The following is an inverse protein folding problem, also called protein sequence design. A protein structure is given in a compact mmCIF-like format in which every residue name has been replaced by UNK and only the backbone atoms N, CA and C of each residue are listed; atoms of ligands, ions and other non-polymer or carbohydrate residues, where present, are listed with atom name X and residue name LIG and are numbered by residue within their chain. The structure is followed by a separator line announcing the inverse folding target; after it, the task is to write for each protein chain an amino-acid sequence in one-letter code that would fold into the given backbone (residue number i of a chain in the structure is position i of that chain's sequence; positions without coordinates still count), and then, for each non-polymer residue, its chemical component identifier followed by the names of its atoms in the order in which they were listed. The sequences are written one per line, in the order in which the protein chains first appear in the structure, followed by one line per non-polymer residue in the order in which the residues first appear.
data_IF_524214201245
#
_entry.id   IF_524214201245
#
_cell.length_a   1.000
_cell.length_b   1.000
_cell.length_c   1.000
_cell.angle_alpha   90.00
_cell.angle_beta   90.00
_cell.angle_gamma   90.00
#
_symmetry.space_group_name_H-M   'P 1'
#
loop_
_entity.id
_entity.type
_entity.pdbx_description
1 polymer ?
#
# COMPACT_ATOMS: atom_id res chain seq x y z
N UNK A 1 -5.41 5.00 -30.98
CA UNK A 1 -5.26 6.60 -30.04
C UNK A 1 -6.23 6.00 -28.67
N UNK A 2 -5.32 6.01 -28.06
CA UNK A 2 -5.34 5.00 -26.49
C UNK A 2 -6.16 6.59 -25.93
N UNK A 3 -7.63 5.75 -25.88
CA UNK A 3 -8.58 6.95 -24.62
C UNK A 3 -7.80 6.11 -23.52
N UNK A 4 -7.01 6.56 -23.14
CA UNK A 4 -6.91 6.35 -22.11
C UNK A 4 -7.64 7.60 -20.47
N UNK A 5 -7.94 7.09 -19.70
CA UNK A 5 -9.08 8.16 -18.99
C UNK A 5 -8.10 9.16 -18.48
N UNK A 6 -8.34 10.04 -18.85
CA UNK A 6 -7.30 11.44 -18.54
C UNK A 6 -8.79 12.10 -17.13
N UNK A 7 -8.22 12.73 -16.25
CA UNK A 7 -9.13 13.25 -15.16
C UNK A 7 -9.84 14.58 -16.50
N UNK A 8 -11.49 14.31 -16.43
CA UNK A 8 -12.18 15.10 -17.75
C UNK A 8 -12.53 16.77 -17.08
N UNK A 9 -11.99 17.30 -16.06
CA UNK A 9 -11.42 18.35 -15.45
C UNK A 9 -10.49 19.45 -15.39
N UNK A 10 -10.00 19.83 -17.00
CA UNK A 10 -8.53 20.31 -17.32
C UNK A 10 -8.69 21.81 -17.27
N UNK A 11 -10.29 22.52 -16.73
CA UNK A 11 -10.42 23.82 -16.69
C UNK A 11 -10.84 24.50 -15.25
N UNK A 12 -9.97 25.24 -14.57
CA UNK A 12 -10.14 26.45 -13.76
C UNK A 12 -10.95 25.76 -12.41
N UNK A 13 -10.16 25.48 -11.61
CA UNK A 13 -10.26 25.93 -10.32
C UNK A 13 -9.44 24.65 -9.15
N UNK A 14 -7.91 24.96 -9.27
CA UNK A 14 -7.16 24.51 -8.26
C UNK A 14 -5.93 25.51 -8.64
N UNK A 15 -5.30 26.47 -7.28
CA UNK A 15 -4.49 26.79 -6.85
C UNK A 15 -3.59 25.86 -7.17
N UNK A 16 -2.18 25.64 -7.83
CA UNK A 16 -1.17 24.13 -7.83
C UNK A 16 -0.83 23.99 -6.47
N UNK A 17 -1.84 23.89 -5.45
CA UNK A 17 -1.59 22.87 -4.03
C UNK A 17 -1.13 21.38 -4.25
N UNK A 18 0.21 21.74 -4.44
CA UNK A 18 0.96 20.09 -4.52
C UNK A 18 0.73 19.77 -5.65
N UNK A 19 1.17 19.52 -6.82
CA UNK A 19 2.43 18.96 -7.96
C UNK A 19 0.91 18.98 -9.15
N UNK A 20 0.23 19.34 -9.22
CA UNK A 20 -0.41 19.45 -10.38
C UNK A 20 0.38 20.37 -11.95
N UNK A 21 -0.30 20.78 -13.00
CA UNK A 21 0.22 21.56 -14.36
C UNK A 21 1.17 20.27 -14.78
N UNK A 22 1.21 20.78 -16.36
CA UNK A 22 2.33 20.19 -17.40
C UNK A 22 3.96 19.95 -16.64
N UNK A 23 3.98 18.75 -16.77
CA UNK A 23 5.28 18.02 -15.95
C UNK A 23 6.20 17.52 -16.85
N UNK A 24 8.01 17.60 -16.64
CA UNK A 24 8.66 17.31 -17.90
C UNK A 24 8.41 15.96 -18.14
N UNK A 25 7.39 14.84 -17.64
CA UNK A 25 7.40 13.63 -18.09
C UNK A 25 6.38 13.84 -18.84
N UNK A 26 5.54 14.79 -19.26
CA UNK A 26 4.83 15.07 -20.55
C UNK A 26 5.24 15.77 -21.81
N UNK A 27 6.36 16.29 -21.61
CA UNK A 27 6.94 17.06 -22.41
C UNK A 27 8.41 16.15 -23.14
N UNK A 28 8.95 15.53 -22.59
CA UNK A 28 9.92 14.82 -22.39
C UNK A 28 9.55 13.19 -22.30
N UNK A 29 8.64 12.46 -22.57
CA UNK A 29 7.94 11.01 -22.17
C UNK A 29 8.93 9.88 -22.26
N UNK A 30 10.13 10.21 -23.06
CA UNK A 30 11.02 9.21 -23.03
C UNK A 30 13.25 9.43 -22.22
N UNK A 31 12.42 10.61 -21.78
CA UNK A 31 13.67 10.61 -20.83
C UNK A 31 14.04 9.99 -19.99
N UNK A 32 15.24 9.51 -19.60
CA UNK A 32 15.51 8.63 -18.67
C UNK A 32 14.93 9.40 -17.01
N UNK A 33 14.13 8.20 -16.49
CA UNK A 33 13.84 8.59 -15.25
C UNK A 33 14.85 8.07 -14.29
N UNK A 34 14.70 8.82 -13.18
CA UNK A 34 15.48 9.13 -12.00
C UNK A 34 15.31 9.02 -10.53
N UNK A 35 13.95 9.59 -10.46
CA UNK A 35 13.22 9.09 -9.62
C UNK A 35 12.83 8.20 -8.55
N UNK A 36 12.88 6.65 -9.42
CA UNK A 36 12.90 5.29 -8.31
C UNK A 36 14.49 5.06 -7.67
N UNK A 37 15.77 5.97 -7.78
CA UNK A 37 16.75 5.87 -6.94
C UNK A 37 16.35 6.56 -5.79
N UNK A 38 15.33 7.49 -5.59
CA UNK A 38 14.76 8.08 -4.77
C UNK A 38 13.19 7.89 -3.48
N UNK A 39 13.04 6.55 -4.52
CA UNK A 39 11.93 5.65 -3.30
C UNK A 39 12.47 4.99 -2.00
N UNK A 40 11.40 5.25 -1.13
CA UNK A 40 12.05 4.91 0.27
C UNK A 40 12.65 5.63 1.18
N UNK A 41 12.85 6.77 0.86
CA UNK A 41 13.79 7.71 2.01
C UNK A 41 13.65 7.50 2.97
N UNK A 42 14.42 7.70 3.98
CA UNK A 42 14.01 8.16 5.50
C UNK A 42 13.85 9.06 5.72
N UNK A 43 13.30 10.50 4.88
CA UNK A 43 12.50 11.16 4.98
C UNK A 43 11.09 11.37 4.85
N UNK A 44 10.76 10.28 4.31
CA UNK A 44 8.97 9.76 4.05
C UNK A 44 8.66 8.57 5.50
N UNK A 45 9.84 8.29 5.78
CA UNK A 45 9.49 7.32 7.04
C UNK A 45 9.39 7.69 8.37
N UNK A 46 8.10 7.44 9.25
CA UNK A 46 7.94 8.40 10.01
C UNK A 46 8.37 7.23 11.24
N UNK A 47 9.15 6.32 10.91
CA UNK A 47 9.33 5.52 12.28
C UNK A 47 11.02 6.15 12.86
N UNK A 48 11.46 6.49 11.95
CA UNK A 48 12.84 7.10 12.17
C UNK A 48 14.20 5.99 12.01
N UNK A 49 15.16 6.66 11.58
CA UNK A 49 16.51 5.90 11.53
C UNK A 49 16.89 5.17 12.55
N UNK A 50 16.61 5.44 14.16
CA UNK A 50 17.36 4.51 15.28
C UNK A 50 16.13 3.38 15.13
N UNK A 51 15.10 3.14 14.71
CA UNK A 51 14.18 2.07 14.70
C UNK A 51 14.51 0.84 14.22
N UNK A 52 14.96 -0.08 14.81
CA UNK A 52 15.13 -1.84 14.31
C UNK A 52 14.23 -2.49 14.85
N UNK A 53 13.41 -2.63 13.22
CA UNK A 53 11.85 -3.67 13.35
C UNK A 53 12.24 -5.17 13.90
N UNK A 54 13.60 -5.51 13.25
CA UNK A 54 14.02 -6.86 13.98
C UNK A 54 14.10 -6.87 15.37
N UNK A 55 14.77 -6.19 15.89
CA UNK A 55 14.82 -5.66 17.45
C UNK A 55 13.59 -5.82 18.49
N UNK A 56 12.67 -4.94 17.71
CA UNK A 56 11.43 -4.88 18.32
C UNK A 56 10.40 -6.10 18.26
N UNK A 57 10.45 -6.63 16.76
CA UNK A 57 9.86 -7.96 16.47
C UNK A 57 10.21 -8.80 17.61
N UNK A 58 11.37 -8.95 17.74
CA UNK A 58 12.18 -10.30 19.24
C UNK A 58 10.69 -10.24 19.98
N UNK A 59 10.94 -9.13 20.95
CA UNK A 59 10.09 -8.73 22.23
C UNK A 59 8.71 -8.98 22.24
N UNK A 60 7.64 -9.24 20.87
CA UNK A 60 6.59 -9.03 20.38
C UNK A 60 6.18 -10.86 21.20
N UNK A 61 4.90 -10.24 22.43
CA UNK A 61 4.20 -11.87 22.43
C UNK A 61 3.39 -12.59 21.29
N UNK A 62 4.09 -12.70 20.84
CA UNK A 62 4.05 -13.95 19.11
C UNK A 62 2.86 -15.15 19.72
N UNK A 63 3.15 -15.39 20.51
CA UNK A 63 1.35 -16.33 21.20
C UNK A 63 0.14 -15.50 21.42
N UNK A 64 0.66 -14.47 22.12
CA UNK A 64 -0.73 -13.38 22.33
C UNK A 64 -0.86 -12.78 21.36
N UNK A 65 -0.44 -12.73 20.08
CA UNK A 65 -0.96 -11.78 18.44
C UNK A 65 -1.79 -13.11 17.86
N UNK A 66 -1.16 -14.10 18.30
CA UNK A 66 -1.89 -15.27 17.14
C UNK A 66 -3.33 -15.79 17.91
N UNK A 67 -3.32 -15.34 19.26
CA UNK A 67 -4.16 -15.43 19.95
C UNK A 67 -5.35 -14.57 19.53
N UNK A 68 -4.98 -13.54 19.49
CA UNK A 68 -6.04 -12.17 19.43
C UNK A 68 -6.09 -12.34 17.41
N UNK A 69 -5.29 -12.97 16.82
CA UNK A 69 -6.04 -12.93 15.14
C UNK A 69 -7.10 -14.45 15.56
N UNK A 70 -7.19 -15.33 15.86
CA UNK A 70 -8.08 -16.23 16.43
C UNK A 70 -9.18 -15.93 16.66
N UNK A 71 -9.42 -14.73 17.98
CA UNK A 71 -10.58 -14.38 18.16
C UNK A 71 -11.05 -13.19 17.16
N UNK A 72 -10.49 -12.38 16.68
CA UNK A 72 -10.94 -11.67 15.55
C UNK A 72 -11.86 -12.27 14.30
N UNK A 73 -11.10 -13.49 14.09
CA UNK A 73 -11.91 -14.40 13.25
C UNK A 73 -13.24 -14.14 13.17
N UNK A 74 -13.56 -14.78 14.60
CA UNK A 74 -14.91 -14.21 14.71
C UNK A 74 -15.74 -13.68 15.12
N UNK A 75 -15.01 -12.19 15.71
CA UNK A 75 -15.65 -11.39 16.10
C UNK A 75 -16.14 -10.32 14.80
N UNK A 76 -17.15 -10.26 14.43
CA UNK A 76 -18.15 -10.02 13.12
C UNK A 76 -18.46 -8.38 13.70
N UNK A 77 -18.10 -7.93 12.85
CA UNK A 77 -18.43 -6.38 12.77
C UNK A 77 -19.63 -5.82 11.76
N UNK A 78 -20.26 -4.89 11.79
CA UNK A 78 -21.64 -4.76 11.48
C UNK A 78 -21.25 -4.29 10.37
N UNK A 79 -20.41 -3.07 10.38
CA UNK A 79 -19.88 -2.33 9.09
C UNK A 79 -19.44 -3.51 7.74
N UNK A 80 -18.96 -4.72 7.85
CA UNK A 80 -18.75 -5.78 7.22
C UNK A 80 -18.57 -7.24 7.64
N UNK A 81 -20.08 -7.54 7.56
CA UNK A 81 -20.55 -8.51 8.50
C UNK A 81 -19.45 -9.90 8.20
N UNK A 82 -18.85 -10.95 8.93
CA UNK A 82 -18.20 -11.96 8.88
C UNK A 82 -19.33 -13.10 8.02
N UNK A 83 -18.73 -13.93 6.87
CA UNK A 83 -19.95 -14.50 5.79
C UNK A 83 -19.58 -15.99 7.02
N UNK A 84 -20.54 -16.54 6.86
CA UNK A 84 -20.75 -17.58 8.83
C UNK A 84 -20.52 -17.53 9.32
N UNK A 85 -20.35 -16.20 9.91
CA UNK A 85 -19.63 -15.79 11.35
C UNK A 85 -18.37 -16.11 11.26
N UNK A 86 -17.45 -16.00 10.49
CA UNK A 86 -15.89 -15.87 10.42
C UNK A 86 -15.60 -15.60 9.13
N UNK A 87 -14.39 -14.74 9.76
CA UNK A 87 -13.47 -14.13 8.84
C UNK A 87 -12.71 -14.70 7.65
N UNK A 88 -12.03 -16.39 8.45
CA UNK A 88 -11.33 -17.13 7.99
C UNK A 88 -10.79 -16.79 5.91
N UNK A 89 -12.00 -17.22 5.91
CA UNK A 89 -11.83 -17.30 3.99
C UNK A 89 -11.70 -15.83 3.44
N UNK A 90 -11.96 -14.80 3.86
CA UNK A 90 -11.80 -13.75 3.76
C UNK A 90 -9.96 -13.47 3.58
N UNK A 91 -9.43 -13.68 4.91
CA UNK A 91 -7.91 -13.33 5.82
C UNK A 91 -6.73 -14.59 4.92
N UNK A 92 -7.61 -15.29 4.82
CA UNK A 92 -6.77 -16.36 3.38
C UNK A 92 -7.16 -15.91 1.90
N UNK A 93 -7.72 -15.54 1.65
CA UNK A 93 -7.88 -14.61 0.45
C UNK A 93 -6.79 -13.55 0.31
N UNK A 94 -7.25 -12.60 1.44
CA UNK A 94 -6.13 -11.25 1.62
C UNK A 94 -4.70 -11.86 1.42
N UNK A 95 -4.78 -12.85 2.15
CA UNK A 95 -2.82 -13.04 2.25
C UNK A 95 -2.94 -13.71 0.92
N UNK A 96 -3.31 -14.67 0.50
CA UNK A 96 -2.68 -15.26 -1.00
C UNK A 96 -2.89 -14.11 -1.42
N UNK A 97 -3.59 -12.75 -2.10
CA UNK A 97 -3.71 -12.15 -3.02
C UNK A 97 -2.21 -10.98 -2.93
N UNK A 98 -1.87 -10.91 -1.42
CA UNK A 98 -0.51 -10.17 -1.26
C UNK A 98 0.41 -10.86 -1.65
N UNK A 99 0.68 -12.03 -1.37
CA UNK A 99 1.85 -12.69 -1.92
C UNK A 99 1.98 -12.85 -3.22
N UNK A 100 0.20 -13.09 -4.24
CA UNK A 100 0.67 -13.72 -5.56
C UNK A 100 0.49 -12.45 -6.17
N UNK A 101 1.49 -11.49 -6.26
CA UNK A 101 2.22 -10.41 -7.03
C UNK A 101 3.53 -10.89 -7.58
N UNK A 102 3.97 -11.31 -6.54
CA UNK A 102 5.64 -11.56 -7.04
C UNK A 102 5.62 -12.48 -8.20
N UNK A 103 6.83 -11.98 -8.90
CA UNK A 103 6.61 -12.42 -9.98
C UNK A 103 8.33 -12.86 -10.52
N UNK A 104 8.41 -14.21 -10.95
CA UNK A 104 9.63 -14.74 -10.84
C UNK A 104 11.15 -13.94 -11.60
N UNK A 105 10.18 -13.29 -12.28
CA UNK A 105 11.65 -12.81 -13.51
C UNK A 105 12.27 -11.84 -13.09
N UNK A 106 11.64 -11.20 -12.38
CA UNK A 106 12.54 -9.73 -11.46
C UNK A 106 12.17 -9.24 -10.04
N UNK A 107 11.70 -10.81 -9.30
CA UNK A 107 11.31 -10.53 -8.07
C UNK A 107 9.90 -9.79 -7.86
#
# INVERSE_FOLDING_TARGET
MSSEPKCPFTGHASSPVAGGGTQNRDWWPNQLRVDLLTQHSAKSDPLGGAFDYRAEFKKLDYEALKADLRALMTDSQDWWPADFGHYGPLFIRMTWHSAGTYRVGDG
#
